data_IF_529545108543
#
_entry.id   IF_529545108543
#
_cell.length_a   1.000
_cell.length_b   1.000
_cell.length_c   1.000
_cell.angle_alpha   90.00
_cell.angle_beta   90.00
_cell.angle_gamma   90.00
#
_symmetry.space_group_name_H-M   'P 1'
#
loop_
_entity.id
_entity.type
_entity.pdbx_description
1 polymer ?
#
# COMPACT_ATOMS: atom_id res chain seq x y z
N UNK A 1 -11.25 5.10 8.00
CA UNK A 1 -11.90 3.59 9.20
C UNK A 1 -10.08 3.94 9.87
N UNK A 2 -10.73 4.50 11.10
CA UNK A 2 -9.43 4.60 12.60
C UNK A 2 -9.25 3.21 13.00
N UNK A 3 -7.50 2.96 12.78
CA UNK A 3 -7.10 1.95 13.30
C UNK A 3 -6.06 1.95 14.20
N UNK A 4 -6.17 0.99 15.34
CA UNK A 4 -5.23 0.94 15.93
C UNK A 4 -4.58 -0.47 16.45
N UNK A 5 -3.12 -1.01 16.50
CA UNK A 5 -2.82 -2.03 16.50
C UNK A 5 -2.45 -2.14 18.36
N UNK A 6 -1.98 -0.90 19.09
CA UNK A 6 -2.32 -0.85 20.29
C UNK A 6 -3.38 -1.09 21.19
N UNK A 7 -4.66 -1.46 20.67
CA UNK A 7 -6.31 -1.72 21.41
C UNK A 7 -6.71 -0.11 22.01
N UNK A 8 -6.22 0.93 20.76
CA UNK A 8 -6.60 2.51 21.72
C UNK A 8 -8.33 2.46 21.97
N UNK A 9 -9.15 2.10 22.70
CA UNK A 9 -10.46 2.38 23.23
C UNK A 9 -11.18 1.33 22.20
N UNK A 10 -10.71 0.40 21.11
CA UNK A 10 -11.60 -0.48 20.73
C UNK A 10 -11.41 -2.08 20.56
N UNK A 11 -11.99 -2.53 19.77
CA UNK A 11 -11.84 -3.78 19.60
C UNK A 11 -12.59 -4.02 18.07
N UNK A 12 -12.03 -5.18 17.71
CA UNK A 12 -12.50 -5.86 15.95
C UNK A 12 -13.82 -6.22 15.94
N UNK A 13 -15.14 -5.35 15.86
CA UNK A 13 -16.44 -6.00 16.27
C UNK A 13 -16.33 -5.08 14.53
N UNK A 14 -18.32 -5.54 14.21
CA UNK A 14 -18.69 -5.09 13.40
C UNK A 14 -19.06 -3.19 13.16
N UNK A 15 -19.32 -2.33 14.31
CA UNK A 15 -18.85 -1.08 14.51
C UNK A 15 -17.75 -0.42 14.54
N UNK A 16 -16.64 -1.17 14.74
CA UNK A 16 -15.41 -0.61 15.22
C UNK A 16 -15.19 0.14 13.64
N UNK A 17 -13.89 1.05 13.25
CA UNK A 17 -13.43 1.91 12.13
C UNK A 17 -13.81 3.80 12.21
N UNK A 18 -14.49 3.90 13.41
CA UNK A 18 -14.61 5.24 13.45
C UNK A 18 -13.73 6.00 14.83
N UNK A 19 -13.73 7.55 15.31
CA UNK A 19 -12.54 7.71 15.94
C UNK A 19 -12.88 7.36 17.84
N UNK A 20 -14.36 7.12 17.95
CA UNK A 20 -14.89 6.60 19.06
C UNK A 20 -14.69 5.10 19.36
N UNK A 21 -14.42 3.85 18.18
CA UNK A 21 -14.77 2.78 18.60
C UNK A 21 -13.82 2.18 17.11
N UNK A 22 -12.53 2.24 17.27
CA UNK A 22 -11.09 1.99 16.51
C UNK A 22 -11.08 0.66 15.98
N UNK A 23 -10.46 0.55 15.32
CA UNK A 23 -10.71 -1.14 14.77
C UNK A 23 -8.88 -1.41 15.71
N UNK A 24 -9.21 -2.90 15.88
CA UNK A 24 -7.87 -3.21 16.32
C UNK A 24 -6.44 -4.09 15.29
N UNK A 25 -6.82 -4.24 14.44
CA UNK A 25 -6.40 -4.54 12.90
C UNK A 25 -6.76 -4.00 11.79
N UNK A 26 -5.43 -4.25 11.14
CA UNK A 26 -5.30 -3.69 9.49
C UNK A 26 -6.81 -4.60 9.17
N UNK A 27 -6.47 -5.53 8.91
CA UNK A 27 -7.06 -6.73 8.41
C UNK A 27 -8.64 -6.97 8.23
N UNK A 28 -8.69 -6.95 9.86
CA UNK A 28 -10.32 -6.48 10.63
C UNK A 28 -11.04 -5.08 9.35
N UNK A 29 -10.03 -4.37 9.58
CA UNK A 29 -10.67 -3.17 8.80
C UNK A 29 -10.69 -3.43 7.38
N UNK A 30 -9.89 -3.92 6.61
CA UNK A 30 -9.80 -4.17 5.15
C UNK A 30 -11.37 -5.06 4.85
N UNK A 31 -11.62 -5.71 5.97
CA UNK A 31 -12.96 -6.71 5.46
C UNK A 31 -13.63 -6.16 5.84
N UNK A 32 -14.02 -4.91 6.73
CA UNK A 32 -15.19 -4.10 6.90
C UNK A 32 -15.33 -2.94 5.43
N UNK A 33 -14.90 -2.87 4.29
CA UNK A 33 -14.87 -2.39 3.37
C UNK A 33 -16.43 -2.74 2.88
N UNK A 34 -17.31 -1.65 2.83
CA UNK A 34 -18.38 -1.31 2.32
C UNK A 34 -18.88 -1.03 0.48
N UNK A 35 -17.86 -1.06 -0.03
CA UNK A 35 -17.80 -1.05 -0.92
C UNK A 35 -16.40 -1.55 -1.39
N UNK A 36 -17.34 -2.71 -2.45
CA UNK A 36 -16.09 -3.00 -2.93
C UNK A 36 -15.08 -2.47 -3.99
N UNK A 37 -13.70 -3.52 -4.52
CA UNK A 37 -13.19 -2.63 -5.19
C UNK A 37 -13.35 -2.82 -7.07
N UNK A 38 -12.89 -1.74 -7.13
CA UNK A 38 -12.69 -2.68 -9.27
C UNK A 38 -13.06 -3.82 -9.60
N UNK A 39 -13.95 -4.10 -10.14
CA UNK A 39 -13.73 -5.88 -11.19
C UNK A 39 -14.36 -4.56 -12.61
N UNK A 40 -14.13 -5.38 -13.46
CA UNK A 40 -14.66 -5.38 -14.89
C UNK A 40 -15.88 -4.84 -14.91
N UNK A 41 -17.04 -5.65 -14.05
CA UNK A 41 -18.45 -5.34 -13.76
C UNK A 41 -18.75 -4.05 -13.20
N UNK A 42 -17.89 -3.22 -12.67
CA UNK A 42 -18.47 -1.98 -11.64
C UNK A 42 -18.04 -0.90 -12.26
N UNK A 43 -16.93 -1.07 -13.81
CA UNK A 43 -16.48 0.29 -13.97
C UNK A 43 -17.11 1.32 -14.06
N UNK A 44 -18.62 1.71 -15.32
CA UNK A 44 -19.04 2.05 -15.05
C UNK A 44 -19.73 3.08 -13.81
N UNK A 45 -19.82 2.29 -12.85
CA UNK A 45 -20.68 2.97 -11.97
C UNK A 45 -20.37 4.21 -11.66
N UNK A 46 -19.58 5.58 -11.90
CA UNK A 46 -19.67 6.99 -11.61
C UNK A 46 -19.08 7.41 -10.30
N UNK A 47 -19.26 6.53 -9.62
CA UNK A 47 -19.26 6.58 -8.30
C UNK A 47 -17.56 6.10 -8.03
N UNK A 48 -16.91 6.74 -7.18
CA UNK A 48 -15.31 6.90 -6.72
C UNK A 48 -15.14 5.72 -5.63
N UNK A 49 -14.36 4.93 -6.01
CA UNK A 49 -14.05 3.95 -4.47
C UNK A 49 -12.76 4.75 -3.70
N UNK A 50 -13.11 5.26 -2.82
CA UNK A 50 -12.16 5.67 -2.02
C UNK A 50 -11.62 4.76 -1.09
N UNK A 51 -10.89 4.33 -0.31
CA UNK A 51 -10.07 3.91 1.13
C UNK A 51 -9.23 4.80 1.78
N UNK A 52 -9.97 4.95 2.63
CA UNK A 52 -8.75 6.05 3.87
C UNK A 52 -8.66 5.22 5.54
N UNK A 53 -7.54 5.38 5.54
CA UNK A 53 -7.06 4.40 7.30
C UNK A 53 -6.41 5.20 7.25
N UNK A 54 -6.48 5.72 8.62
CA UNK A 54 -6.06 6.82 9.65
C UNK A 54 -5.73 5.66 10.58
N UNK A 55 -4.08 5.91 11.41
CA UNK A 55 -3.35 5.10 11.95
C UNK A 55 -3.27 5.78 13.03
N UNK A 56 -4.14 5.01 14.54
CA UNK A 56 -3.91 5.81 15.80
C UNK A 56 -3.34 5.06 16.55
N UNK A 57 -2.05 5.65 16.92
CA UNK A 57 -0.28 5.44 17.51
C UNK A 57 0.02 4.45 16.32
N UNK A 58 -0.45 2.78 15.94
CA UNK A 58 -0.12 2.31 15.34
C UNK A 58 -0.83 1.64 13.94
N UNK A 59 -0.69 0.89 13.44
CA UNK A 59 -1.17 -0.04 12.07
C UNK A 59 0.06 -0.67 11.94
N UNK A 60 -0.57 -2.20 11.96
CA UNK A 60 0.73 -3.35 11.85
C UNK A 60 -0.07 -4.10 10.34
N UNK A 61 0.80 -3.87 9.37
CA UNK A 61 1.10 -4.47 8.36
C UNK A 61 1.84 -6.11 8.06
N UNK A 62 0.39 -6.89 8.24
CA UNK A 62 1.22 -8.56 8.65
C UNK A 62 0.99 -9.25 7.70
N UNK A 63 0.51 -8.86 5.95
CA UNK A 63 0.15 -9.86 4.91
C UNK A 63 0.35 -8.77 3.76
N UNK A 64 0.45 -9.13 2.74
CA UNK A 64 0.59 -8.33 1.37
C UNK A 64 -0.70 -7.87 1.46
N UNK A 65 -1.14 -6.77 1.16
CA UNK A 65 -1.97 -5.59 0.55
C UNK A 65 -2.08 -5.30 -0.91
N UNK A 66 -3.10 -5.67 -1.33
CA UNK A 66 -3.34 -4.44 -2.45
C UNK A 66 -4.45 -4.37 -2.84
N UNK A 67 -5.31 -3.28 -3.49
CA UNK A 67 -6.38 -2.54 -3.67
C UNK A 67 -6.59 -1.95 -4.85
N UNK A 68 -7.87 -2.38 -5.68
CA UNK A 68 -8.47 -1.80 -6.74
C UNK A 68 -8.98 -0.21 -6.61
N UNK A 69 -9.22 0.10 -5.94
CA UNK A 69 -9.91 1.68 -5.59
C UNK A 69 -8.95 2.75 -6.15
N UNK A 70 -9.87 3.40 -6.33
CA UNK A 70 -9.67 4.29 -7.21
C UNK A 70 -8.42 5.64 -6.52
N UNK A 71 -8.54 5.48 -5.13
CA UNK A 71 -8.12 6.40 -4.06
C UNK A 71 -7.84 5.01 -3.28
N UNK A 72 -6.34 5.48 -2.72
CA UNK A 72 -6.49 4.46 -1.43
C UNK A 72 -5.36 5.82 -0.56
N UNK A 73 -5.81 6.00 0.67
CA UNK A 73 -5.29 6.65 1.65
C UNK A 73 -4.45 5.94 3.03
N UNK A 74 -3.15 6.49 3.21
CA UNK A 74 -2.83 5.71 4.49
C UNK A 74 -2.05 7.35 5.40
N UNK A 75 -3.42 7.72 6.64
CA UNK A 75 -2.74 8.61 7.10
C UNK A 75 -2.38 8.03 8.58
N UNK A 76 -1.46 9.24 9.03
CA UNK A 76 -1.45 9.26 10.48
C UNK A 76 -2.70 10.59 11.43
N UNK A 77 -3.41 9.76 12.51
CA UNK A 77 -4.23 11.31 12.81
C UNK A 77 -3.36 12.11 13.27
N UNK A 78 -4.43 13.17 13.40
CA UNK A 78 -3.88 14.33 13.61
C UNK A 78 -4.33 14.97 14.97
N UNK A 79 -3.86 15.99 15.36
CA UNK A 79 -4.58 16.24 17.25
C UNK A 79 -5.73 16.84 17.09
N UNK A 80 -6.15 17.56 15.62
CA UNK A 80 -7.70 18.16 15.27
C UNK A 80 -8.57 17.16 15.29
N UNK A 81 -8.21 15.87 14.66
CA UNK A 81 -9.00 14.64 14.91
C UNK A 81 -9.34 14.15 16.21
N UNK A 82 -8.09 13.64 17.11
CA UNK A 82 -7.85 13.42 17.97
C UNK A 82 -7.10 14.55 19.00
N UNK A 83 -7.31 14.79 20.36
CA UNK A 83 -6.99 15.86 21.02
C UNK A 83 -5.83 15.29 21.46
N UNK A 84 -5.82 14.01 22.09
CA UNK A 84 -5.25 13.16 23.31
C UNK A 84 -4.20 12.70 22.43
N UNK A 85 -4.27 12.38 20.60
CA UNK A 85 -2.89 12.18 20.24
C UNK A 85 -1.47 12.75 19.98
N UNK A 86 -0.77 12.43 20.80
CA UNK A 86 0.56 13.20 21.39
C UNK A 86 1.05 12.57 20.18
N UNK A 87 1.60 11.51 19.53
CA UNK A 87 1.90 10.88 18.87
C UNK A 87 1.28 11.08 17.18
N UNK A 88 2.23 11.20 16.28
CA UNK A 88 2.04 10.66 15.00
C UNK A 88 1.86 9.49 15.26
N UNK A 89 0.68 9.07 14.11
CA UNK A 89 0.53 7.72 13.56
C UNK A 89 1.36 7.04 12.98
N UNK A 90 1.37 5.59 13.11
CA UNK A 90 2.83 5.11 12.33
C UNK A 90 1.82 4.10 11.99
N UNK A 91 2.82 3.04 10.95
CA UNK A 91 2.70 2.11 10.15
C UNK A 91 3.78 1.10 10.21
N UNK A 92 3.74 -0.35 10.95
CA UNK A 92 4.67 -1.18 11.00
C UNK A 92 4.57 -2.16 9.68
N UNK A 93 5.47 -2.35 9.25
CA UNK A 93 5.46 -3.52 8.42
C UNK A 93 6.27 -4.85 8.78
N UNK A 94 5.68 -5.89 9.08
CA UNK A 94 6.75 -7.06 9.44
C UNK A 94 7.01 -7.79 8.58
N UNK A 95 7.64 -8.93 8.30
CA UNK A 95 8.74 -9.96 7.81
C UNK A 95 7.51 -10.00 6.85
N UNK A 96 6.28 -10.51 6.34
CA UNK A 96 5.43 -10.67 5.61
C UNK A 96 4.76 -9.05 5.19
N UNK A 97 4.30 -8.36 5.77
CA UNK A 97 2.97 -7.40 4.93
C UNK A 97 4.26 -6.77 3.96
N UNK A 98 3.03 -6.17 3.37
CA UNK A 98 3.60 -5.52 1.85
C UNK A 98 2.27 -4.88 1.04
N UNK A 99 2.30 -3.46 0.68
CA UNK A 99 1.95 -2.77 -0.22
C UNK A 99 2.40 -3.60 -1.36
N UNK A 100 1.25 -3.61 -2.52
CA UNK A 100 1.64 -3.69 -4.30
C UNK A 100 0.73 -2.72 -4.77
N UNK A 101 0.89 -1.92 -5.69
CA UNK A 101 0.30 -1.24 -7.03
C UNK A 101 1.24 -0.99 -8.20
N UNK A 102 0.03 -1.24 -9.16
CA UNK A 102 0.39 -1.32 -10.67
C UNK A 102 -0.17 -0.24 -11.18
N UNK A 103 0.30 -0.08 -12.37
CA UNK A 103 -0.27 0.47 -13.68
C UNK A 103 -1.35 -0.56 -14.51
N UNK A 104 -0.99 -1.67 -14.39
CA UNK A 104 -2.18 -2.54 -14.45
C UNK A 104 -3.23 -2.57 -13.27
N UNK A 105 -4.82 -2.80 -13.55
CA UNK A 105 -5.27 -3.39 -12.68
C UNK A 105 -5.52 -4.81 -12.69
N UNK A 106 -5.57 -5.94 -10.85
CA UNK A 106 -5.52 -7.08 -11.07
C UNK A 106 -6.16 -8.25 -11.82
N UNK A 107 -6.96 -7.66 -12.19
CA UNK A 107 -8.03 -8.21 -13.47
C UNK A 107 -8.00 -7.99 -14.47
N UNK A 108 -6.73 -7.37 -14.84
CA UNK A 108 -6.48 -7.33 -16.69
C UNK A 108 -4.66 -8.63 -16.37
N UNK A 109 -4.69 -8.65 -15.66
CA UNK A 109 -3.34 -9.27 -15.26
C UNK A 109 -3.58 -10.94 -14.80
N UNK A 110 -4.56 -10.68 -14.36
CA UNK A 110 -4.89 -12.28 -13.77
C UNK A 110 -6.38 -12.26 -14.36
N UNK A 111 -5.88 -13.64 -15.36
CA UNK A 111 -7.16 -14.14 -16.49
C UNK A 111 -8.67 -14.54 -15.44
N UNK A 112 -9.17 -13.52 -14.63
CA UNK A 112 -9.76 -14.07 -13.57
C UNK A 112 -11.24 -14.77 -14.45
N UNK A 113 -11.40 -16.14 -13.88
CA UNK A 113 -12.60 -16.63 -14.79
C UNK A 113 -12.14 -17.18 -16.45
N UNK A 114 -10.93 -17.14 -16.48
CA UNK A 114 -10.84 -17.59 -17.79
C UNK A 114 -10.96 -16.26 -18.37
N UNK A 115 -11.85 -15.26 -18.72
CA UNK A 115 -12.07 -14.72 -19.58
C UNK A 115 -11.05 -13.57 -19.20
N UNK A 116 -10.50 -13.21 -20.79
CA UNK A 116 -9.44 -11.76 -20.82
C UNK A 116 -9.96 -10.36 -21.20
N UNK A 117 -9.64 -9.91 -19.82
CA UNK A 117 -9.98 -8.46 -19.81
C UNK A 117 -8.82 -7.47 -19.77
N UNK A 118 -7.73 -8.07 -20.61
CA UNK A 118 -6.83 -7.12 -20.89
C UNK A 118 -7.18 -6.23 -21.90
N UNK A 119 -8.40 -6.08 -22.67
CA UNK A 119 -9.33 -5.12 -23.52
C UNK A 119 -9.41 -4.40 -22.84
N UNK A 120 -9.81 -4.02 -21.40
CA UNK A 120 -10.71 -2.82 -20.73
C UNK A 120 -9.70 -2.22 -20.23
N UNK A 121 -10.07 -0.38 -20.03
CA UNK A 121 -9.33 -0.03 -19.87
C UNK A 121 -9.16 0.04 -18.30
N UNK A 122 -8.11 -0.31 -17.50
CA UNK A 122 -8.00 0.26 -16.13
C UNK A 122 -8.34 1.34 -15.40
N UNK A 123 -8.93 1.71 -14.76
CA UNK A 123 -8.87 2.88 -13.80
C UNK A 123 -8.15 3.89 -13.05
N UNK A 124 -7.98 4.92 -13.09
CA UNK A 124 -6.71 5.89 -12.83
C UNK A 124 -6.82 5.56 -11.21
N UNK A 125 -5.31 5.51 -10.59
CA UNK A 125 -5.29 5.00 -8.87
C UNK A 125 -4.23 5.67 -8.60
N UNK A 126 -5.09 6.41 -7.39
CA UNK A 126 -4.44 7.78 -6.36
C UNK A 126 -3.85 7.08 -5.01
N UNK A 127 -2.92 6.94 -4.67
CA UNK A 127 -2.03 6.44 -3.59
C UNK A 127 -1.63 7.59 -2.71
N UNK A 128 -2.08 7.63 -1.54
CA UNK A 128 -1.61 8.61 -1.01
C UNK A 128 -0.81 8.13 0.77
N UNK A 129 0.43 8.07 0.99
CA UNK A 129 0.57 8.19 2.10
C UNK A 129 0.94 9.54 2.53
N UNK A 130 0.08 9.87 3.84
CA UNK A 130 0.61 11.31 4.69
C UNK A 130 0.57 11.53 6.32
N UNK A 131 1.39 12.23 6.82
CA UNK A 131 1.41 12.28 7.87
C UNK A 131 1.84 11.09 8.84
N UNK A 132 2.26 10.16 8.11
CA UNK A 132 2.29 9.11 9.10
C UNK A 132 3.67 8.43 9.08
N UNK A 133 4.26 7.85 10.35
CA UNK A 133 5.31 7.33 10.41
C UNK A 133 5.76 5.78 9.89
N UNK A 134 6.24 5.63 9.15
CA UNK A 134 6.39 4.49 8.26
C UNK A 134 7.35 3.27 9.05
N UNK A 135 7.29 2.37 9.47
CA UNK A 135 8.26 1.71 10.86
C UNK A 135 8.70 0.38 9.67
N UNK A 136 9.65 0.17 9.37
CA UNK A 136 10.25 -0.38 8.45
C UNK A 136 10.85 -2.12 9.44
N UNK A 137 10.58 -2.89 8.88
CA UNK A 137 10.39 -4.26 9.52
C UNK A 137 12.26 -4.34 9.95
N UNK A 138 13.03 -5.10 10.76
CA UNK A 138 14.38 -5.35 11.02
C UNK A 138 14.90 -6.18 10.14
N UNK A 139 14.27 -7.11 9.89
CA UNK A 139 14.80 -8.46 9.26
C UNK A 139 13.32 -8.38 7.91
N UNK A 140 13.96 -8.72 6.98
CA UNK A 140 12.23 -9.27 5.62
C UNK A 140 13.20 -9.78 4.89
N UNK A 141 12.50 -10.96 4.30
CA UNK A 141 12.45 -12.09 3.62
C UNK A 141 12.67 -11.57 2.16
N UNK A 142 11.71 -10.25 1.63
CA UNK A 142 11.40 -9.59 0.51
C UNK A 142 11.74 -8.35 1.04
N UNK A 143 12.30 -8.00 0.01
CA UNK A 143 13.00 -6.53 -0.40
C UNK A 143 12.46 -5.26 -0.43
N UNK A 144 10.97 -5.48 -0.08
CA UNK A 144 10.41 -3.92 0.15
C UNK A 144 9.40 -3.72 0.76
N UNK A 145 8.62 -2.76 1.25
CA UNK A 145 7.32 -2.89 2.32
C UNK A 145 6.58 -1.93 1.30
N UNK A 146 7.05 -1.45 0.06
CA UNK A 146 6.35 -0.90 -1.11
C UNK A 146 6.48 -1.35 -2.77
N UNK A 147 5.70 -2.03 -3.17
CA UNK A 147 5.92 -2.25 -4.53
C UNK A 147 5.19 -1.34 -5.37
N UNK A 148 5.67 -0.86 -6.92
CA UNK A 148 5.44 -0.26 -7.61
C UNK A 148 5.36 -1.14 -8.95
N UNK A 149 4.10 -1.77 -9.81
CA UNK A 149 4.81 -2.88 -10.50
C UNK A 149 3.79 -1.93 -12.14
N UNK A 150 4.92 -1.61 -13.02
CA UNK A 150 4.32 -1.20 -14.08
C UNK A 150 4.95 -1.64 -15.76
N UNK A 151 4.08 -1.64 -16.42
CA UNK A 151 4.11 -1.99 -17.86
C UNK A 151 5.23 -1.66 -18.82
N UNK A 152 5.84 -2.59 -19.32
CA UNK A 152 7.14 -1.76 -20.02
C UNK A 152 6.63 -1.46 -21.36
N UNK A 153 5.35 -2.02 -22.10
CA UNK A 153 4.95 -1.47 -23.44
C UNK A 153 4.18 -0.66 -23.27
N UNK A 154 3.96 0.72 -23.83
CA UNK A 154 2.50 1.31 -24.30
C UNK A 154 1.23 0.21 -24.15
N UNK A 155 0.86 0.09 -23.13
CA UNK A 155 -0.60 -0.54 -23.31
C UNK A 155 -1.58 0.17 -23.16
N UNK A 156 -2.38 0.76 -24.51
CA UNK A 156 -3.31 1.90 -24.53
C UNK A 156 -4.09 1.35 -23.62
N UNK A 157 -4.57 0.20 -22.68
CA UNK A 157 -5.64 -0.25 -22.16
C UNK A 157 -5.24 0.17 -20.22
N UNK A 158 -4.36 0.14 -20.11
CA UNK A 158 -3.74 0.58 -18.46
C UNK A 158 -3.89 1.71 -18.05
N UNK A 159 -3.90 1.78 -16.53
CA UNK A 159 -4.42 3.21 -15.66
C UNK A 159 -3.05 3.83 -15.52
N UNK A 160 -3.45 4.70 -14.86
CA UNK A 160 -2.61 5.89 -14.48
C UNK A 160 -2.01 5.30 -13.03
N UNK A 161 -0.95 5.53 -12.50
CA UNK A 161 -0.91 5.20 -11.09
C UNK A 161 -0.17 6.98 -10.30
N UNK A 162 -1.00 7.44 -9.45
CA UNK A 162 -0.07 8.29 -8.74
C UNK A 162 0.18 7.75 -7.71
N UNK A 163 1.82 7.71 -6.89
CA UNK A 163 1.86 7.81 -5.84
C UNK A 163 2.34 8.83 -5.24
N UNK A 164 1.66 9.47 -3.89
CA UNK A 164 2.11 10.64 -3.50
C UNK A 164 2.67 10.06 -1.48
N UNK A 165 3.98 10.87 -1.46
CA UNK A 165 4.60 10.29 0.10
C UNK A 165 4.81 11.95 0.38
N UNK A 166 3.84 12.38 1.31
CA UNK A 166 3.99 13.92 2.04
C UNK A 166 3.38 13.51 3.58
N UNK A 167 4.89 14.48 3.78
CA UNK A 167 4.93 14.84 5.39
C UNK A 167 5.26 13.39 6.44
N UNK A 168 6.00 13.12 5.50
CA UNK A 168 6.08 11.22 6.37
C UNK A 168 7.01 10.90 7.26
N UNK A 169 7.50 10.53 8.09
CA UNK A 169 8.61 10.11 8.56
C UNK A 169 9.08 8.32 8.58
N UNK A 170 10.54 8.05 8.22
CA UNK A 170 10.95 6.70 8.59
C UNK A 170 11.30 6.10 9.56
N UNK A 171 10.85 5.31 10.18
CA UNK A 171 12.20 4.58 11.25
C UNK A 171 12.00 3.30 11.32
N UNK A 172 13.67 2.75 12.00
CA UNK A 172 13.20 1.24 11.40
C UNK A 172 13.00 0.43 13.34
N UNK A 173 11.97 -0.35 13.70
CA UNK A 173 12.10 -0.85 14.78
C UNK A 173 13.85 -1.65 15.93
N UNK A 174 14.52 -0.99 15.52
CA UNK A 174 15.68 -1.64 16.41
C UNK A 174 16.61 -0.19 16.86
N UNK A 175 17.42 -0.20 18.12
CA UNK A 175 18.21 0.75 18.14
C UNK A 175 20.01 -0.26 17.64
N UNK A 176 21.00 0.33 17.31
CA UNK A 176 22.00 -0.33 16.41
C UNK A 176 23.41 0.08 16.94
N UNK A 177 24.12 -0.77 16.84
CA UNK A 177 25.81 -0.01 17.35
C UNK A 177 26.33 -0.14 16.44
N UNK A 178 26.07 -0.43 14.98
CA UNK A 178 26.87 -0.23 13.50
C UNK A 178 25.98 0.21 12.67
N UNK A 179 27.00 1.22 11.79
CA UNK A 179 26.63 1.82 10.61
C UNK A 179 26.38 0.73 9.01
N UNK A 180 25.14 0.44 8.81
CA UNK A 180 25.07 -0.18 7.38
C UNK A 180 24.49 0.76 6.50
N UNK A 181 24.18 0.87 5.03
CA UNK A 181 23.16 1.47 4.10
C UNK A 181 22.07 0.93 4.15
N UNK A 182 20.87 1.79 3.93
CA UNK A 182 19.45 1.73 3.57
C UNK A 182 19.40 2.12 2.30
N UNK A 183 18.46 1.50 1.10
CA UNK A 183 18.08 1.86 0.22
C UNK A 183 16.52 2.76 0.55
N UNK A 184 16.39 3.80 0.16
CA UNK A 184 14.83 4.51 -0.34
C UNK A 184 14.42 3.71 -1.12
N UNK A 185 15.44 3.97 -2.84
CA UNK A 185 14.32 3.57 -3.92
C UNK A 185 15.47 2.44 -4.28
N UNK A 186 14.62 0.78 -4.75
CA UNK A 186 15.14 0.30 -5.53
C UNK A 186 14.51 0.05 -6.54
N UNK A 187 15.22 0.12 -7.99
CA UNK A 187 14.84 -0.05 -9.68
C UNK A 187 15.83 -1.03 -10.28
N UNK A 188 15.11 -1.72 -10.91
CA UNK A 188 15.67 -2.11 -12.08
C UNK A 188 15.57 -1.07 -13.11
N UNK A 189 16.27 -1.18 -14.68
CA UNK A 189 15.70 0.43 -15.83
C UNK A 189 14.45 -0.18 -15.70
N UNK A 190 13.76 0.68 -15.69
CA UNK A 190 12.61 1.01 -16.22
C UNK A 190 11.65 2.23 -16.40
N UNK A 191 10.68 1.70 -17.83
CA UNK A 191 10.65 3.04 -17.89
C UNK A 191 9.12 3.08 -17.59
N UNK A 192 7.94 3.66 -17.44
CA UNK A 192 6.61 3.88 -17.78
C UNK A 192 5.88 5.11 -17.68
N UNK A 193 5.18 5.48 -18.66
CA UNK A 193 4.40 6.69 -18.93
C UNK A 193 3.43 6.55 -18.02
N UNK A 194 2.79 6.31 -17.40
CA UNK A 194 2.04 5.97 -16.50
C UNK A 194 1.75 5.93 -14.87
N UNK A 195 3.04 5.92 -14.60
CA UNK A 195 3.48 6.07 -13.49
C UNK A 195 4.13 7.22 -12.63
N UNK A 196 3.25 8.04 -11.61
CA UNK A 196 3.87 9.36 -11.20
C UNK A 196 4.30 8.89 -9.82
N UNK A 197 5.56 9.12 -9.09
CA UNK A 197 5.82 9.72 -7.98
C UNK A 197 6.22 10.78 -7.61
N UNK A 198 5.84 11.32 -5.91
CA UNK A 198 5.91 12.47 -5.68
C UNK A 198 6.19 11.79 -3.97
N UNK A 199 7.48 12.91 -3.72
CA UNK A 199 7.66 12.62 -2.54
C UNK A 199 8.11 13.81 -1.83
N UNK A 200 7.34 14.23 -1.02
CA UNK A 200 7.48 15.93 -0.28
C UNK A 200 7.53 15.56 1.02
N UNK A 201 8.30 16.24 1.59
CA UNK A 201 9.05 16.89 3.43
C UNK A 201 8.89 15.22 3.99
N UNK A 202 10.14 14.34 3.05
CA UNK A 202 9.95 12.61 3.80
C UNK A 202 11.50 13.03 4.75
N UNK A 203 11.31 12.95 6.22
CA UNK A 203 12.53 12.66 6.90
C UNK A 203 12.78 11.41 7.75
N UNK A 204 13.99 11.04 7.13
CA UNK A 204 14.47 9.54 7.81
C UNK A 204 15.37 9.61 9.12
N UNK A 205 14.78 8.44 9.99
CA UNK A 205 15.65 8.70 11.18
C UNK A 205 16.19 6.92 11.41
N UNK A 206 17.08 6.87 11.86
CA UNK A 206 18.13 5.67 12.12
C UNK A 206 17.14 4.50 11.63
N UNK A 207 17.41 4.09 10.22
CA UNK A 207 17.21 3.24 9.51
C UNK A 207 18.61 2.76 9.17
N UNK A 208 18.64 1.21 9.59
CA UNK A 208 19.41 0.18 8.97
C UNK A 208 19.11 -1.15 8.42
N UNK A 209 18.80 -1.21 7.13
CA UNK A 209 18.58 -2.18 6.41
C UNK A 209 19.33 -2.74 5.22
N UNK A 210 19.63 -4.38 5.97
CA UNK A 210 20.45 -4.85 4.95
C UNK A 210 19.44 -6.18 4.17
N UNK A 211 19.50 -5.49 2.44
CA UNK A 211 18.44 -6.25 1.14
C UNK A 211 17.00 -5.46 1.39
N UNK A 212 16.55 -4.55 2.03
CA UNK A 212 15.09 -4.11 2.35
C UNK A 212 15.56 -2.80 1.87
N UNK A 213 14.39 -1.84 0.63
CA UNK A 213 14.10 -1.04 0.25
C UNK A 213 12.74 -0.11 0.73
N UNK A 214 12.32 0.79 0.81
CA UNK A 214 11.15 1.48 1.21
C UNK A 214 10.30 1.20 -0.22
N UNK A 215 10.77 1.51 -1.16
CA UNK A 215 9.88 1.32 -2.17
C UNK A 215 10.69 0.75 -3.49
N UNK A 216 10.29 -0.45 -4.16
CA UNK A 216 11.05 -0.65 -5.42
C UNK A 216 10.08 -0.49 -6.60
N UNK A 217 10.55 -0.34 -7.23
CA UNK A 217 10.24 0.03 -8.53
C UNK A 217 10.86 -1.13 -9.62
N UNK A 218 9.52 -2.27 -10.16
CA UNK A 218 10.05 -3.05 -11.14
C UNK A 218 9.15 -3.21 -12.61
N UNK A 219 9.58 -3.69 -13.72
CA UNK A 219 8.81 -3.82 -14.45
C UNK A 219 7.83 -5.21 -13.95
N UNK A 220 6.77 -5.23 -14.64
CA UNK A 220 6.17 -6.78 -14.86
C UNK A 220 7.22 -8.00 -14.92
N UNK A 221 7.26 -8.92 -13.96
CA UNK A 221 7.78 -10.15 -14.31
C UNK A 221 6.79 -10.55 -15.63
N UNK A 222 7.52 -10.93 -16.52
CA UNK A 222 6.37 -12.60 -17.25
C UNK A 222 5.86 -13.16 -16.68
N UNK A 223 4.62 -12.57 -16.67
CA UNK A 223 3.73 -13.82 -15.55
C UNK A 223 3.10 -14.93 -16.46
N UNK A 224 4.12 -15.77 -16.79
CA UNK A 224 3.89 -17.16 -17.68
C UNK A 224 3.72 -17.83 -16.69
N UNK A 225 2.34 -17.95 -16.18
CA UNK A 225 1.42 -19.47 -15.86
C UNK A 225 1.54 -19.88 -16.78
N UNK A 226 2.87 -20.71 -17.54
CA UNK A 226 2.80 -21.97 -17.92
C UNK A 226 2.29 -23.11 -17.42
N UNK A 227 0.47 -23.26 -17.74
CA UNK A 227 -0.23 -24.03 -17.23
C UNK A 227 0.08 -25.12 -18.06
N UNK A 228 1.19 -26.15 -17.51
CA UNK A 228 1.56 -27.64 -17.56
C UNK A 228 0.41 -28.44 -17.96
N UNK A 229 -0.27 -28.61 -19.13
CA UNK A 229 -1.14 -29.70 -19.06
C UNK A 229 -0.51 -30.24 -20.67
N UNK A 230 0.62 -30.74 -20.56
CA UNK A 230 0.22 -32.11 -21.62
C UNK A 230 -0.62 -32.55 -21.89
N UNK A 231 -0.77 -32.39 -23.58
CA UNK A 231 -1.42 -33.34 -24.09
C UNK A 231 -0.67 -35.04 -24.21
#
# INVERSE_FOLDING_TARGET
>A
MYVSSRKWGGVDTEECGDVNSICNSFEHSVLKQTTPDRTPTNLQSGQQIVYTYISVCEILVNQPYRTEADIFMLGGVTTDEISEATECGSVQFDENGEMEFSDQAYWQIKKIIRVDYSSIKGVNQKVLFHSINIVLPTTKQSKYVLKLVGTKDYVNKSRNLKLTIENCSFAQNNTLDKATNFFLFRTEPFLSLRMNVSIFNFIGNNAFIEGTCLIEINNEPDVFTLDNHLN
#
